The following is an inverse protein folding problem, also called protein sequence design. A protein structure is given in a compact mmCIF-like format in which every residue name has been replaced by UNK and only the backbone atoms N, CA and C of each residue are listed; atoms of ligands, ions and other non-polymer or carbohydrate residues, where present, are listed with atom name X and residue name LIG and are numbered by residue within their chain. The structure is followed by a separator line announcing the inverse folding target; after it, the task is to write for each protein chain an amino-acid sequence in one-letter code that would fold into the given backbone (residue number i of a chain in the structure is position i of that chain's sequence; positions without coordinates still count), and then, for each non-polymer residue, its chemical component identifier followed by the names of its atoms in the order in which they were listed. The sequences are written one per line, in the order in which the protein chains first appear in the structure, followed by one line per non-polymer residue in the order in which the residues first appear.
data_IF_483732875195
#
_entry.id   IF_483732875195
#
_cell.length_a   1.000
_cell.length_b   1.000
_cell.length_c   1.000
_cell.angle_alpha   90.00
_cell.angle_beta   90.00
_cell.angle_gamma   90.00
#
_symmetry.space_group_name_H-M   'P 1'
#
loop_
_entity.id
_entity.type
_entity.pdbx_description
1 polymer ?
#
# COMPACT_ATOMS: atom_id res chain seq x y z
N UNK A 1 27.37 -14.35 10.43
CA UNK A 1 26.98 -12.82 10.29
C UNK A 1 26.70 -12.16 12.00
N UNK A 2 27.80 -11.58 12.74
CA UNK A 2 27.41 -11.29 13.90
C UNK A 2 25.90 -10.81 13.95
N UNK A 3 25.53 -11.62 15.39
CA UNK A 3 24.18 -11.20 15.96
C UNK A 3 23.90 -9.47 16.19
N UNK A 4 24.92 -8.87 16.31
CA UNK A 4 25.09 -7.97 17.40
C UNK A 4 24.77 -6.28 15.76
N UNK A 5 24.27 -6.96 14.50
CA UNK A 5 23.82 -5.82 13.52
C UNK A 5 21.89 -6.39 13.52
N UNK A 6 20.92 -6.50 14.51
CA UNK A 6 19.92 -6.15 14.23
C UNK A 6 19.31 -4.39 14.59
N UNK A 7 18.81 -4.09 13.44
CA UNK A 7 18.18 -2.79 13.02
C UNK A 7 17.81 -2.43 14.66
N UNK A 8 18.37 -1.12 15.10
CA UNK A 8 17.51 -0.76 16.29
C UNK A 8 15.88 -1.01 16.15
N UNK A 9 15.71 -1.84 17.34
CA UNK A 9 14.23 -2.14 17.53
C UNK A 9 13.73 -0.27 17.80
N UNK A 10 13.00 0.02 17.28
CA UNK A 10 12.49 1.73 17.35
C UNK A 10 11.42 1.57 18.92
N UNK A 11 11.27 0.38 19.20
CA UNK A 11 10.45 0.26 20.18
C UNK A 11 8.39 0.51 19.42
N UNK A 12 9.05 0.29 18.30
CA UNK A 12 7.03 0.52 17.98
C UNK A 12 5.85 -0.07 18.15
N UNK A 13 6.52 -1.18 18.77
CA UNK A 13 5.39 -2.64 19.52
C UNK A 13 5.19 -2.33 20.88
N UNK A 14 5.76 -1.59 21.23
CA UNK A 14 5.88 -1.22 23.28
C UNK A 14 4.72 0.11 22.75
N UNK A 15 5.41 1.24 21.96
CA UNK A 15 4.56 2.27 21.87
C UNK A 15 2.98 1.85 21.54
N UNK A 16 2.67 1.03 20.25
CA UNK A 16 1.00 0.56 20.64
C UNK A 16 0.71 -0.02 20.77
N UNK A 17 1.62 -0.79 21.92
CA UNK A 17 0.83 -1.10 23.35
C UNK A 17 0.03 -0.08 24.31
N UNK A 18 0.94 0.74 24.65
CA UNK A 18 0.74 1.82 24.87
C UNK A 18 -0.42 2.60 24.56
N UNK A 19 -0.23 2.58 23.54
CA UNK A 19 -1.57 3.40 23.21
C UNK A 19 -3.07 2.77 23.08
N UNK A 20 -2.42 1.33 22.77
CA UNK A 20 -4.02 0.28 23.23
C UNK A 20 -4.29 0.19 24.77
N UNK A 21 -3.64 0.79 25.76
CA UNK A 21 -3.60 0.82 27.23
C UNK A 21 -4.41 2.30 27.22
N UNK A 22 -3.97 3.16 26.76
CA UNK A 22 -5.20 4.60 26.74
C UNK A 22 -6.52 4.42 26.47
N UNK A 23 -6.62 3.47 25.36
CA UNK A 23 -7.43 3.23 24.74
C UNK A 23 -8.63 2.14 25.31
N UNK A 24 -8.24 1.53 26.44
CA UNK A 24 -8.74 0.80 27.53
C UNK A 24 -9.22 1.57 28.69
N UNK A 25 -8.49 2.77 29.23
CA UNK A 25 -8.70 3.90 30.37
C UNK A 25 -9.88 4.48 30.36
N UNK A 26 -10.84 4.09 29.10
CA UNK A 26 -12.43 4.94 28.79
C UNK A 26 -12.77 5.90 28.83
N UNK A 27 -11.21 6.91 29.29
CA UNK A 27 -11.07 8.68 29.22
C UNK A 27 -10.66 8.98 27.71
N UNK A 28 -11.75 9.90 27.57
CA UNK A 28 -12.01 10.50 25.96
C UNK A 28 -10.55 11.24 25.72
N UNK A 29 -10.33 12.39 27.12
CA UNK A 29 -8.90 13.17 26.81
C UNK A 29 -7.66 11.81 26.72
N UNK A 30 -7.69 11.40 27.29
CA UNK A 30 -6.91 10.26 27.64
C UNK A 30 -6.00 9.66 26.17
N UNK A 31 -7.27 9.39 25.42
CA UNK A 31 -7.39 8.68 24.64
C UNK A 31 -6.93 9.36 23.36
N UNK A 32 -7.22 10.70 22.97
CA UNK A 32 -6.83 11.92 22.21
C UNK A 32 -5.39 11.96 22.66
N UNK A 33 -4.85 12.50 23.48
CA UNK A 33 -3.56 12.77 24.10
C UNK A 33 -2.66 11.38 23.74
N UNK A 34 -2.91 9.97 23.94
CA UNK A 34 -2.26 9.01 23.49
C UNK A 34 -2.18 8.59 22.09
N UNK A 35 -3.27 9.37 21.54
CA UNK A 35 -3.23 9.13 20.16
C UNK A 35 -2.73 9.75 19.04
N UNK A 36 -2.34 11.64 19.87
CA UNK A 36 -1.74 12.92 19.29
C UNK A 36 -0.43 12.26 18.90
N UNK A 37 -0.13 12.22 20.72
CA UNK A 37 1.40 11.97 21.01
C UNK A 37 2.06 10.66 20.51
N UNK A 38 1.66 9.76 21.30
CA UNK A 38 2.27 8.30 21.06
C UNK A 38 1.58 7.37 19.75
N UNK A 39 0.56 7.61 19.16
CA UNK A 39 -0.03 6.74 18.04
C UNK A 39 0.88 7.46 16.81
N UNK A 40 0.60 8.94 16.89
CA UNK A 40 1.05 9.18 16.05
C UNK A 40 2.78 9.22 15.51
N UNK A 41 3.47 9.28 16.47
CA UNK A 41 5.04 9.12 16.62
C UNK A 41 4.86 7.07 16.63
N UNK A 42 4.27 6.52 16.99
CA UNK A 42 4.45 5.00 16.58
C UNK A 42 4.39 4.78 14.88
N UNK A 43 3.06 5.82 14.21
CA UNK A 43 2.83 5.44 13.00
C UNK A 43 4.00 6.00 11.99
N UNK A 44 4.36 7.10 12.43
CA UNK A 44 5.83 7.33 11.87
C UNK A 44 6.79 6.78 11.72
N UNK A 45 7.24 6.24 12.54
CA UNK A 45 8.19 5.41 12.92
C UNK A 45 8.27 4.01 12.23
N UNK A 46 6.83 3.46 12.24
CA UNK A 46 6.66 2.16 11.47
C UNK A 46 7.07 2.42 10.19
N UNK A 47 6.31 3.70 9.43
CA UNK A 47 6.45 4.02 8.40
C UNK A 47 7.51 4.03 7.36
N UNK A 48 8.51 4.64 8.49
CA UNK A 48 10.02 4.98 8.32
C UNK A 48 10.75 3.86 8.16
N UNK A 49 10.31 3.10 9.27
CA UNK A 49 11.26 1.18 9.45
C UNK A 49 10.75 0.34 8.37
N UNK A 50 9.64 0.34 7.50
CA UNK A 50 9.12 -0.17 6.82
C UNK A 50 9.39 0.48 5.43
N UNK A 51 9.86 1.33 5.21
CA UNK A 51 10.48 2.34 4.24
C UNK A 51 9.28 2.44 3.19
N UNK A 52 7.78 3.05 3.52
CA UNK A 52 6.76 3.01 3.00
C UNK A 52 6.88 4.59 2.46
N UNK A 53 7.83 5.73 2.71
CA UNK A 53 7.67 6.81 2.41
C UNK A 53 8.53 6.81 1.33
N UNK A 54 9.35 5.86 0.93
CA UNK A 54 10.11 5.66 -0.39
C UNK A 54 8.84 5.18 -1.40
N UNK A 55 8.51 3.76 -0.98
CA UNK A 55 7.66 3.38 -1.67
C UNK A 55 6.62 4.24 -2.23
N UNK A 56 5.86 5.10 -1.24
CA UNK A 56 4.26 6.10 -1.46
C UNK A 56 4.58 7.00 -2.49
N UNK A 57 6.12 7.84 -2.07
CA UNK A 57 6.97 8.98 -3.18
C UNK A 57 6.81 8.41 -4.78
N UNK A 58 7.25 6.76 -4.47
CA UNK A 58 7.81 6.02 -6.28
C UNK A 58 6.84 6.08 -6.78
N UNK A 59 5.11 5.33 -6.01
CA UNK A 59 4.00 5.74 -6.76
C UNK A 59 3.73 6.77 -7.15
N UNK A 60 3.33 7.56 -6.60
CA UNK A 60 3.24 9.20 -6.36
C UNK A 60 3.97 9.59 -8.00
N UNK A 61 5.00 9.89 -7.93
CA UNK A 61 5.96 9.54 -9.38
C UNK A 61 5.98 9.01 -10.72
N UNK A 62 5.25 7.98 -10.73
CA UNK A 62 4.82 7.10 -11.27
C UNK A 62 3.57 7.31 -11.87
N UNK A 63 2.41 7.57 -10.76
CA UNK A 63 1.17 8.25 -11.01
C UNK A 63 1.16 9.54 -12.10
N UNK A 64 2.08 10.39 -11.36
CA UNK A 64 2.33 11.50 -11.90
C UNK A 64 2.73 11.28 -13.52
N UNK A 65 3.86 10.83 -13.34
CA UNK A 65 4.23 10.32 -14.71
C UNK A 65 3.32 9.49 -15.98
N UNK A 66 2.91 8.59 -15.56
CA UNK A 66 1.29 7.62 -16.15
C UNK A 66 0.45 8.50 -16.63
N UNK A 67 -0.03 10.11 -15.71
CA UNK A 67 -0.80 11.12 -16.12
C UNK A 67 -0.53 12.25 -16.93
N UNK A 68 0.91 12.49 -16.96
CA UNK A 68 1.44 13.64 -17.68
C UNK A 68 1.75 12.70 -19.48
N UNK A 69 1.88 11.92 -19.45
CA UNK A 69 2.34 11.01 -20.42
C UNK A 69 0.78 10.50 -21.11
N UNK A 70 -0.50 10.69 -20.63
CA UNK A 70 -1.92 10.90 -20.54
C UNK A 70 -2.00 9.01 -21.53
N UNK A 71 -0.97 7.94 -20.31
CA UNK A 71 -1.49 6.47 -20.91
C UNK A 71 -3.05 6.12 -20.86
N UNK A 72 -3.79 6.69 -19.77
CA UNK A 72 -4.71 6.11 -19.67
C UNK A 72 -5.56 6.69 -21.34
N UNK A 73 -5.54 7.45 -22.16
CA UNK A 73 -6.07 7.67 -22.86
C UNK A 73 -6.22 6.14 -23.81
N UNK A 74 -7.36 5.81 -24.77
CA UNK A 74 -7.66 4.85 -25.26
C UNK A 74 -6.99 5.01 -26.54
N UNK A 75 -5.53 5.20 -27.13
CA UNK A 75 -4.93 4.76 -28.11
C UNK A 75 -4.45 3.60 -28.20
N UNK A 76 -4.46 3.26 -29.87
CA UNK A 76 -3.49 1.87 -30.02
C UNK A 76 -2.66 1.34 -29.37
N UNK A 77 -1.40 2.22 -29.12
CA UNK A 77 -0.18 2.68 -28.73
C UNK A 77 0.18 2.66 -26.93
N UNK A 78 -1.02 2.75 -26.22
CA UNK A 78 -1.27 2.68 -24.90
C UNK A 78 -1.71 1.62 -24.72
N UNK A 79 -2.81 1.07 -25.35
CA UNK A 79 -3.45 -0.09 -24.90
C UNK A 79 -2.24 -1.22 -25.48
N UNK A 80 -1.10 -1.21 -26.28
CA UNK A 80 -0.71 -1.99 -26.36
C UNK A 80 0.86 -1.78 -25.21
N UNK A 81 0.68 -0.90 -24.59
CA UNK A 81 1.69 -0.81 -23.48
C UNK A 81 1.30 -1.31 -22.52
N UNK A 82 -0.22 -1.13 -22.34
CA UNK A 82 -0.67 -1.62 -21.30
C UNK A 82 -0.82 -3.53 -20.83
N UNK A 83 -1.34 -3.82 -22.04
CA UNK A 83 -0.99 -5.00 -22.46
C UNK A 83 0.37 -5.92 -22.18
N UNK A 84 1.28 -5.19 -22.65
CA UNK A 84 2.63 -5.31 -22.05
C UNK A 84 3.06 -5.57 -20.86
N UNK A 85 2.96 -4.48 -19.79
CA UNK A 85 2.73 -4.49 -19.08
C UNK A 85 2.24 -5.18 -17.94
N UNK A 86 0.77 -5.81 -18.64
CA UNK A 86 0.13 -6.66 -17.71
C UNK A 86 0.99 -7.93 -17.64
N UNK A 87 1.34 -8.29 -18.88
CA UNK A 87 2.24 -9.55 -19.51
C UNK A 87 3.22 -9.76 -18.20
N UNK A 88 4.09 -8.63 -18.54
CA UNK A 88 5.14 -8.50 -17.68
C UNK A 88 5.28 -8.86 -16.36
N UNK A 89 4.11 -7.86 -15.65
CA UNK A 89 4.18 -7.83 -14.24
C UNK A 89 3.17 -9.01 -13.72
N UNK A 90 2.25 -10.27 -14.24
CA UNK A 90 1.94 -11.09 -14.09
C UNK A 90 2.96 -11.96 -14.07
N UNK A 91 3.95 -12.18 -14.98
CA UNK A 91 5.21 -13.31 -15.02
C UNK A 91 6.17 -12.68 -14.07
N UNK A 92 6.03 -11.62 -13.69
CA UNK A 92 7.14 -11.26 -12.44
C UNK A 92 6.88 -11.09 -11.18
N UNK A 93 5.10 -11.80 -11.02
CA UNK A 93 4.74 -11.90 -9.76
C UNK A 93 5.16 -12.89 -9.45
N UNK A 94 5.20 -14.08 -9.93
CA UNK A 94 5.53 -15.26 -9.01
C UNK A 94 6.99 -15.40 -8.82
N UNK A 95 7.81 -15.57 -9.47
CA UNK A 95 9.24 -15.56 -9.35
C UNK A 95 9.48 -14.34 -7.99
N UNK A 96 9.04 -13.22 -8.09
CA UNK A 96 9.19 -12.21 -6.87
C UNK A 96 8.66 -12.78 -5.25
N UNK A 97 7.18 -13.74 -5.78
CA UNK A 97 6.48 -14.51 -4.82
C UNK A 97 7.57 -15.83 -3.90
N UNK A 98 8.05 -16.13 -4.59
CA UNK A 98 8.43 -17.53 -4.21
C UNK A 98 9.64 -16.63 -3.81
N UNK A 99 11.14 -16.04 -4.32
CA UNK A 99 12.07 -15.26 -3.72
C UNK A 99 11.77 -14.92 -2.38
N UNK A 100 10.91 -14.16 -2.42
CA UNK A 100 10.39 -13.33 -0.76
C UNK A 100 10.58 -14.48 0.09
N UNK A 101 9.77 -16.16 -0.22
CA UNK A 101 9.68 -17.03 0.72
C UNK A 101 10.88 -17.02 1.27
N UNK A 102 11.49 -17.60 -0.04
CA UNK A 102 13.19 -18.23 0.28
C UNK A 102 13.39 -17.44 1.15
N UNK A 103 14.11 -15.62 0.88
CA UNK A 103 14.90 -14.76 1.54
C UNK A 103 14.50 -14.56 3.02
N UNK A 104 12.86 -14.96 3.23
CA UNK A 104 12.36 -14.38 4.28
C UNK A 104 12.57 -15.32 5.17
N UNK A 105 12.84 -16.41 4.81
CA UNK A 105 12.71 -18.09 5.68
C UNK A 105 13.90 -18.65 6.23
N UNK A 106 15.48 -17.66 5.46
CA UNK A 106 16.91 -17.79 5.90
C UNK A 106 17.00 -16.95 7.44
N UNK A 107 16.17 -16.56 7.92
CA UNK A 107 16.40 -15.54 9.07
C UNK A 107 16.92 -15.08 9.44
N UNK A 108 18.70 -14.08 8.66
CA UNK A 108 19.02 -13.34 8.72
C UNK A 108 18.58 -11.89 8.46
N UNK A 109 18.93 -11.11 9.27
CA UNK A 109 18.67 -9.40 9.19
C UNK A 109 18.95 -8.97 7.86
N UNK A 110 20.11 -9.24 7.19
CA UNK A 110 19.80 -8.90 6.09
C UNK A 110 18.93 -9.67 4.70
N UNK A 111 18.10 -10.58 5.51
CA UNK A 111 16.97 -11.73 4.82
C UNK A 111 15.86 -10.55 5.39
N UNK A 112 15.48 -10.17 6.29
CA UNK A 112 14.13 -9.16 6.99
C UNK A 112 14.56 -7.80 6.15
N UNK A 113 15.34 -7.46 5.15
CA UNK A 113 15.54 -5.68 4.78
C UNK A 113 14.81 -6.48 3.11
N UNK A 114 15.73 -7.68 2.46
CA UNK A 114 15.96 -7.74 1.65
C UNK A 114 14.16 -8.48 1.11
N UNK A 115 13.46 -9.12 2.27
CA UNK A 115 12.34 -9.46 2.36
C UNK A 115 11.43 -8.79 2.00
N UNK A 116 11.27 -7.76 2.98
CA UNK A 116 10.58 -6.22 3.21
C UNK A 116 11.06 -5.10 1.47
N UNK A 117 12.05 -5.36 0.77
CA UNK A 117 12.12 -4.65 -0.11
C UNK A 117 11.10 -5.11 -1.60
N UNK A 118 11.58 -6.76 -1.57
CA UNK A 118 11.01 -7.84 -2.32
C UNK A 118 9.57 -7.74 -2.16
N UNK A 119 9.10 -7.75 -0.93
CA UNK A 119 7.43 -7.60 -0.31
C UNK A 119 6.70 -6.37 -1.25
N UNK A 120 7.56 -5.22 -1.45
CA UNK A 120 7.18 -4.01 -1.88
C UNK A 120 6.65 -4.34 -3.38
N UNK A 121 8.13 -4.84 -3.88
CA UNK A 121 8.21 -5.16 -5.61
C UNK A 121 7.29 -6.26 -5.70
N UNK A 122 6.77 -6.85 -5.24
CA UNK A 122 5.76 -8.01 -5.27
C UNK A 122 4.20 -7.26 -5.43
N UNK A 123 3.82 -6.22 -4.54
CA UNK A 123 2.65 -5.84 -4.40
C UNK A 123 3.05 -4.71 -5.54
N UNK A 124 4.20 -3.89 -5.85
CA UNK A 124 4.13 -2.87 -7.28
C UNK A 124 3.57 -3.67 -7.90
N UNK A 125 4.01 -5.39 -8.50
CA UNK A 125 3.53 -6.57 -9.68
C UNK A 125 2.56 -6.36 -9.75
N UNK A 126 1.94 -6.74 -8.55
CA UNK A 126 0.28 -7.19 -8.47
C UNK A 126 -0.64 -5.77 -8.69
N UNK A 127 -0.46 -4.52 -7.69
CA UNK A 127 -1.05 -3.45 -8.38
C UNK A 127 -0.90 -2.71 -9.78
N UNK A 128 -0.02 -2.98 -10.68
CA UNK A 128 0.40 -2.96 -11.96
C UNK A 128 -0.62 -4.08 -12.88
N UNK A 129 -0.84 -4.98 -12.14
CA UNK A 129 -1.80 -6.64 -12.54
C UNK A 129 -2.80 -5.61 -12.76
N UNK A 130 -3.63 -5.20 -11.57
CA UNK A 130 -4.51 -4.94 -11.02
C UNK A 130 -5.35 -3.38 -11.96
N UNK A 131 -4.52 -2.48 -11.92
CA UNK A 131 -4.08 -1.17 -12.89
C UNK A 131 -4.54 -1.72 -14.21
N UNK A 132 -3.41 -2.58 -15.06
CA UNK A 132 -3.59 -2.91 -16.51
C UNK A 132 -5.11 -3.74 -16.84
N UNK A 133 -5.34 -4.33 -15.76
CA UNK A 133 -6.43 -5.26 -16.01
C UNK A 133 -7.55 -4.45 -16.05
N UNK A 134 -7.82 -3.47 -15.18
CA UNK A 134 -8.86 -2.67 -15.33
C UNK A 134 -8.94 -1.55 -16.43
N UNK A 135 -8.03 -1.53 -16.80
CA UNK A 135 -7.74 -0.32 -18.29
C UNK A 135 -8.38 -1.60 -19.24
N UNK A 136 -7.93 -2.62 -19.56
CA UNK A 136 -8.17 -3.30 -20.67
C UNK A 136 -9.45 -3.64 -20.63
N UNK A 137 -10.14 -3.96 -19.35
CA UNK A 137 -11.48 -4.17 -19.39
C UNK A 137 -12.46 -3.15 -19.45
N UNK A 138 -11.78 -1.62 -18.89
CA UNK A 138 -12.79 -0.93 -19.33
C UNK A 138 -12.95 -0.54 -20.85
N UNK A 139 -12.36 -0.60 -21.48
CA UNK A 139 -12.48 -0.49 -23.03
C UNK A 139 -13.47 -1.41 -23.79
N UNK A 140 -13.89 -2.72 -22.77
CA UNK A 140 -15.02 -3.37 -23.01
C UNK A 140 -16.42 -2.91 -22.97
N UNK A 141 -17.31 -2.29 -23.81
CA UNK A 141 -18.39 -1.45 -23.64
C UNK A 141 -19.53 -2.11 -22.65
N UNK A 142 -19.41 -3.59 -22.50
CA UNK A 142 -19.69 -4.15 -20.97
C UNK A 142 -19.78 -3.87 -19.94
N UNK A 143 -18.27 -3.75 -19.86
CA UNK A 143 -17.67 -3.63 -18.42
C UNK A 143 -17.50 -2.21 -17.87
N UNK A 144 -17.57 -1.15 -19.28
CA UNK A 144 -17.46 0.05 -18.57
C UNK A 144 -18.84 0.74 -18.69
N UNK A 145 -20.08 -0.31 -18.81
CA UNK A 145 -21.61 0.27 -18.43
C UNK A 145 -21.96 -0.64 -17.31
N UNK A 146 -21.31 -1.47 -16.74
CA UNK A 146 -21.30 -2.22 -15.55
C UNK A 146 -21.35 -1.11 -14.80
N UNK A 147 -19.69 -0.71 -14.56
CA UNK A 147 -18.62 0.48 -13.73
C UNK A 147 -19.22 1.89 -13.93
N UNK A 148 -19.90 2.02 -14.85
CA UNK A 148 -20.37 3.52 -14.93
C UNK A 148 -21.10 3.92 -13.51
N UNK A 149 -21.45 3.43 -12.83
CA UNK A 149 -22.11 4.04 -11.59
C UNK A 149 -21.06 4.33 -10.73
N UNK A 150 -19.76 3.33 -10.69
CA UNK A 150 -18.87 3.76 -9.88
C UNK A 150 -18.36 5.24 -10.17
N UNK A 151 -18.73 5.73 -11.05
CA UNK A 151 -18.31 7.22 -11.50
C UNK A 151 -18.66 8.15 -10.98
N UNK A 152 -19.95 8.04 -10.10
CA UNK A 152 -20.50 8.79 -9.20
C UNK A 152 -19.60 8.87 -7.43
N UNK A 153 -19.22 7.43 -7.50
CA UNK A 153 -18.21 7.43 -6.00
C UNK A 153 -17.20 7.84 -6.21
N UNK A 154 -16.57 7.70 -7.59
CA UNK A 154 -15.34 8.87 -7.82
C UNK A 154 -15.54 9.74 -7.22
N UNK A 155 -16.66 10.89 -7.55
CA UNK A 155 -16.25 12.17 -7.95
C UNK A 155 -16.36 12.40 -6.18
N UNK A 156 -17.59 11.41 -5.60
CA UNK A 156 -17.39 11.98 -4.02
C UNK A 156 -16.38 11.29 -3.11
N UNK A 157 -15.50 10.87 -3.61
CA UNK A 157 -14.46 9.91 -2.87
C UNK A 157 -14.00 10.87 -1.58
N UNK A 158 -14.21 11.95 -1.52
CA UNK A 158 -13.62 12.18 0.24
C UNK A 158 -14.92 12.62 0.90
N UNK A 159 -15.85 12.71 0.24
CA UNK A 159 -17.38 12.59 0.84
C UNK A 159 -17.60 11.09 1.32
N UNK A 160 -17.51 10.28 0.58
CA UNK A 160 -17.42 8.95 1.14
C UNK A 160 -16.26 8.10 2.59
N UNK A 161 -15.10 8.63 1.86
CA UNK A 161 -13.93 8.71 3.06
C UNK A 161 -14.53 9.51 4.53
N UNK A 162 -15.25 10.61 4.37
CA UNK A 162 -15.59 11.42 5.71
C UNK A 162 -16.73 9.97 6.04
N UNK A 163 -17.59 9.22 5.52
CA UNK A 163 -19.20 9.13 5.75
C UNK A 163 -18.07 7.21 6.43
N UNK A 164 -17.25 6.74 5.55
CA UNK A 164 -16.86 5.63 6.70
C UNK A 164 -15.78 5.97 7.96
N UNK A 165 -15.15 6.93 8.34
CA UNK A 165 -14.66 7.64 9.34
C UNK A 165 -15.78 7.38 10.13
N UNK A 166 -16.92 7.86 10.23
CA UNK A 166 -17.71 8.56 10.93
C UNK A 166 -18.71 7.35 11.42
N UNK A 167 -18.95 6.09 9.94
CA UNK A 167 -19.56 5.11 10.32
C UNK A 167 -18.99 3.96 10.34
N UNK A 168 -17.89 4.01 10.88
CA UNK A 168 -16.39 2.52 10.90
C UNK A 168 -16.82 2.35 12.74
N UNK A 169 -17.34 1.82 13.18
CA UNK A 169 -17.83 1.28 14.26
C UNK A 169 -16.27 1.27 15.11
N UNK A 170 -16.29 2.20 16.22
CA UNK A 170 -14.83 2.11 16.67
C UNK A 170 -14.73 0.31 17.87
N UNK A 171 -13.94 -0.21 17.44
CA UNK A 171 -13.63 -1.39 17.94
C UNK A 171 -13.72 -1.22 19.42
N UNK A 172 -14.68 -1.92 20.03
CA UNK A 172 -15.19 -1.67 21.59
C UNK A 172 -14.20 -2.79 22.16
#
# INVERSE_FOLDING_TARGET
LNPAHRLPDLGVGEMYARVAEYTKAGNFGDFILGNVTLGQKASLLWAVNAGRFVQTAGLFLLGFYIGRKQLFVATEKNLRFWVKTLIVSAIAFAPLYTLRELVMDNGAVVGQTAGTALDMWQKLAFTLVLVASFILLYQRRKFSAAVAGLRFYGRMSLTNYICLLYTSPSPR
#
